data_IF_373527392726
#
_entry.id   IF_373527392726
#
_cell.length_a   1.000
_cell.length_b   1.000
_cell.length_c   1.000
_cell.angle_alpha   90.00
_cell.angle_beta   90.00
_cell.angle_gamma   90.00
#
_symmetry.space_group_name_H-M   'P 1'
#
loop_
_entity.id
_entity.type
_entity.pdbx_description
1 polymer ?
#
# COMPACT_ATOMS: atom_id res chain seq x y z
N UNK A 1 26.31 -12.38 10.23
CA UNK A 1 26.93 -12.03 11.18
C UNK A 1 27.98 -11.35 12.11
N UNK A 2 28.59 -11.99 11.33
CA UNK A 2 29.96 -11.95 12.20
C UNK A 2 31.02 -10.53 11.41
N UNK A 3 30.83 -10.64 10.53
CA UNK A 3 31.61 -9.45 9.71
C UNK A 3 30.66 -8.09 9.99
N UNK A 4 29.54 -7.98 10.44
CA UNK A 4 28.62 -6.99 10.86
C UNK A 4 29.10 -6.56 11.86
N UNK A 5 29.49 -7.86 13.19
CA UNK A 5 28.92 -7.48 14.41
C UNK A 5 28.03 -7.30 15.19
N UNK A 6 26.76 -7.89 14.57
CA UNK A 6 25.24 -7.66 14.63
C UNK A 6 24.42 -9.54 14.82
N UNK A 7 23.51 -9.40 15.53
CA UNK A 7 22.59 -10.63 16.30
C UNK A 7 21.77 -10.40 15.01
N UNK A 8 21.15 -10.52 13.68
CA UNK A 8 20.04 -10.70 12.61
C UNK A 8 18.80 -11.32 13.22
N UNK A 9 19.06 -12.20 13.57
CA UNK A 9 17.81 -13.45 13.37
C UNK A 9 18.53 -14.03 15.25
N UNK A 10 17.42 -14.32 15.84
CA UNK A 10 17.10 -15.07 17.28
C UNK A 10 16.14 -16.47 16.44
N UNK A 11 17.31 -17.82 16.77
CA UNK A 11 16.70 -18.94 17.02
C UNK A 11 16.15 -19.46 18.75
N UNK A 12 15.15 -19.78 19.11
CA UNK A 12 14.61 -20.52 19.93
C UNK A 12 13.31 -21.86 19.97
N UNK A 13 12.87 -21.72 21.25
CA UNK A 13 11.73 -22.83 21.24
C UNK A 13 10.85 -22.15 20.59
N UNK A 14 10.65 -20.92 20.75
CA UNK A 14 9.43 -20.32 20.31
C UNK A 14 9.59 -19.72 18.85
N UNK A 15 10.80 -20.49 18.18
CA UNK A 15 10.63 -20.90 16.36
C UNK A 15 11.45 -19.33 16.40
N UNK A 16 12.08 -18.92 14.80
CA UNK A 16 12.55 -17.89 14.17
C UNK A 16 12.03 -16.41 14.54
N UNK A 17 12.98 -15.54 15.13
CA UNK A 17 12.52 -14.61 14.95
C UNK A 17 13.78 -13.38 14.46
N UNK A 18 12.92 -12.63 13.70
CA UNK A 18 14.12 -11.22 13.46
C UNK A 18 14.87 -10.19 14.31
N UNK A 19 15.44 -9.97 14.56
CA UNK A 19 15.87 -8.77 15.93
C UNK A 19 15.70 -7.17 14.76
N UNK A 20 15.50 -6.24 15.63
CA UNK A 20 15.45 -5.25 15.28
C UNK A 20 16.81 -4.74 14.69
N UNK A 21 17.51 -4.92 14.80
CA UNK A 21 19.25 -5.08 14.17
C UNK A 21 18.91 -5.28 12.92
N UNK A 22 18.39 -6.54 12.64
CA UNK A 22 18.07 -7.55 11.40
C UNK A 22 17.45 -6.72 10.73
N UNK A 23 16.16 -6.01 11.04
CA UNK A 23 15.57 -5.84 10.33
C UNK A 23 16.00 -4.41 9.68
N UNK A 24 16.71 -3.57 10.31
CA UNK A 24 17.42 -2.67 9.74
C UNK A 24 18.18 -3.25 8.90
N UNK A 25 18.89 -4.31 8.90
CA UNK A 25 19.89 -4.44 7.97
C UNK A 25 19.25 -5.06 6.91
N UNK A 26 18.10 -5.69 6.55
CA UNK A 26 17.16 -6.16 5.87
C UNK A 26 16.80 -4.78 4.88
N UNK A 27 15.89 -3.23 5.66
CA UNK A 27 15.62 -2.58 5.19
C UNK A 27 16.78 -2.13 4.44
N UNK A 28 17.57 -2.11 4.73
CA UNK A 28 19.05 -1.15 3.98
C UNK A 28 19.53 -2.02 2.96
N UNK A 29 19.40 -3.29 3.24
CA UNK A 29 19.63 -4.21 1.88
C UNK A 29 18.73 -3.89 0.53
N UNK A 30 17.34 -3.89 0.89
CA UNK A 30 16.08 -3.23 0.06
C UNK A 30 16.47 -2.20 -0.40
N UNK A 31 17.13 -1.16 0.08
CA UNK A 31 17.58 0.19 -0.76
C UNK A 31 19.22 0.13 -1.18
N UNK A 32 19.76 -0.61 -1.00
CA UNK A 32 20.93 -1.20 -1.54
C UNK A 32 20.79 -1.82 -3.29
N UNK A 33 19.89 -2.61 -2.96
CA UNK A 33 19.57 -3.56 -4.31
C UNK A 33 18.78 -2.47 -5.17
N UNK A 34 17.97 -1.68 -4.65
CA UNK A 34 16.80 -0.81 -5.31
C UNK A 34 18.03 0.20 -5.93
N UNK A 35 19.05 0.78 -5.28
CA UNK A 35 20.41 1.38 -6.20
C UNK A 35 20.71 1.27 -7.34
N UNK A 36 21.30 -0.01 -7.05
CA UNK A 36 21.81 -1.05 -7.84
C UNK A 36 20.91 -1.16 -9.21
N UNK A 37 19.90 -1.42 -8.88
CA UNK A 37 18.98 -1.71 -10.24
C UNK A 37 18.11 -0.16 -10.69
N UNK A 38 18.36 1.01 -9.81
CA UNK A 38 18.18 2.40 -10.39
C UNK A 38 19.63 3.20 -11.36
N UNK A 39 20.82 2.19 -10.49
CA UNK A 39 21.89 2.62 -11.72
C UNK A 39 22.45 1.71 -12.81
N UNK A 40 21.85 0.74 -13.10
CA UNK A 40 21.86 -0.51 -14.21
C UNK A 40 21.06 0.41 -15.15
N UNK A 41 19.46 0.48 -14.29
CA UNK A 41 18.81 2.00 -15.72
C UNK A 41 19.40 3.10 -15.78
N UNK A 42 20.30 3.55 -15.23
CA UNK A 42 20.50 4.38 -15.64
C UNK A 42 21.86 4.46 -16.88
N UNK A 43 22.27 3.12 -17.04
CA UNK A 43 23.18 2.73 -17.73
C UNK A 43 22.62 2.40 -19.25
N UNK A 44 21.75 1.79 -19.19
CA UNK A 44 20.58 0.65 -20.57
C UNK A 44 20.13 2.10 -20.91
N UNK A 45 19.45 3.19 -20.19
CA UNK A 45 19.18 4.28 -20.42
C UNK A 45 20.12 5.01 -21.81
N UNK A 46 21.22 5.18 -21.49
CA UNK A 46 22.54 6.05 -21.92
C UNK A 46 22.57 4.97 -23.38
N UNK A 47 22.21 3.94 -23.40
CA UNK A 47 22.31 3.20 -24.61
C UNK A 47 21.42 2.81 -25.36
N UNK A 48 19.78 3.77 -25.43
CA UNK A 48 19.10 3.56 -25.61
C UNK A 48 17.65 2.35 -25.96
N UNK A 49 18.31 1.97 -24.81
CA UNK A 49 16.97 0.64 -24.06
C UNK A 49 16.85 0.27 -22.79
N UNK A 50 15.13 0.68 -23.56
CA UNK A 50 14.63 0.33 -22.00
C UNK A 50 14.55 -1.48 -21.08
N UNK A 51 15.41 -1.30 -20.05
CA UNK A 51 15.75 -2.44 -19.85
C UNK A 51 15.95 -1.88 -18.35
N UNK A 52 16.46 -3.25 -17.66
CA UNK A 52 16.46 -3.46 -16.17
C UNK A 52 15.39 -3.89 -15.13
N UNK A 53 15.22 -3.25 -14.12
CA UNK A 53 13.91 -3.50 -13.17
C UNK A 53 13.35 -2.54 -13.12
N UNK A 54 11.71 -2.97 -13.09
CA UNK A 54 11.00 -1.61 -12.74
C UNK A 54 10.11 -2.55 -11.46
N UNK A 55 10.34 -1.74 -9.85
CA UNK A 55 9.45 -2.02 -8.84
C UNK A 55 8.26 -0.68 -8.61
N UNK A 56 6.88 -1.70 -8.74
CA UNK A 56 5.62 -1.21 -8.60
C UNK A 56 5.76 -1.73 -7.26
N UNK A 57 4.83 -0.59 -6.42
CA UNK A 57 3.86 -1.18 -5.12
C UNK A 57 2.55 -0.75 -5.19
N UNK A 58 1.76 -1.87 -4.71
CA UNK A 58 0.32 -1.94 -4.82
C UNK A 58 -0.22 -1.97 -3.49
N UNK A 59 -1.30 -0.93 -2.92
CA UNK A 59 -1.80 -1.47 -1.55
C UNK A 59 -3.02 -2.78 -1.85
N UNK A 60 -3.06 -3.79 -1.19
CA UNK A 60 -3.81 -5.22 -0.89
C UNK A 60 -5.44 -5.10 -2.18
N UNK A 61 -5.93 -4.50 -1.40
CA UNK A 61 -7.17 -4.23 -2.64
C UNK A 61 -7.15 -3.53 -3.49
N UNK A 62 -6.45 -2.96 -4.35
CA UNK A 62 -6.08 -2.19 -5.62
C UNK A 62 -5.57 -3.22 -6.38
N UNK A 63 -4.43 -4.44 -6.03
CA UNK A 63 -4.18 -5.27 -6.85
C UNK A 63 -5.43 -6.03 -7.33
N UNK A 64 -6.38 -6.24 -6.56
CA UNK A 64 -7.25 -6.93 -7.15
C UNK A 64 -8.93 -6.57 -7.97
N UNK A 65 -8.32 -4.85 -7.47
CA UNK A 65 -9.61 -4.36 -7.88
C UNK A 65 -9.88 -4.16 -9.12
N UNK A 66 -11.21 -4.82 -9.89
CA UNK A 66 -11.32 -4.63 -11.41
C UNK A 66 -11.53 -3.12 -12.49
N UNK A 67 -11.61 -2.33 -11.43
CA UNK A 67 -11.26 -1.06 -11.71
C UNK A 67 -10.52 -0.40 -11.98
N UNK A 68 -8.94 -0.92 -11.02
CA UNK A 68 -8.04 -0.58 -11.06
C UNK A 68 -7.48 -0.72 -12.77
N UNK A 69 -7.78 -1.88 -13.27
CA UNK A 69 -6.66 -2.01 -14.77
C UNK A 69 -5.36 -2.62 -14.49
N UNK A 70 -5.25 -3.26 -12.98
CA UNK A 70 -3.80 -2.91 -13.40
C UNK A 70 -3.02 -4.39 -13.89
N UNK A 71 -3.82 -5.11 -14.53
CA UNK A 71 -3.46 -6.23 -14.96
C UNK A 71 -3.43 -5.93 -16.90
N UNK A 72 -3.95 -5.15 -17.20
CA UNK A 72 -4.26 -4.52 -18.50
C UNK A 72 -2.91 -3.46 -18.68
N UNK A 73 -2.53 -2.90 -17.24
CA UNK A 73 -1.65 -1.71 -17.84
C UNK A 73 -0.22 -2.58 -17.33
N UNK A 74 -0.05 -3.68 -17.22
CA UNK A 74 0.76 -4.95 -17.11
C UNK A 74 1.84 -5.44 -18.14
N UNK A 75 -0.22 -5.61 -19.11
CA UNK A 75 -0.19 -6.58 -19.99
C UNK A 75 0.82 -5.72 -21.25
N UNK A 76 0.13 -4.03 -21.18
CA UNK A 76 0.60 -3.30 -22.46
C UNK A 76 1.83 -2.68 -22.30
N UNK A 77 2.17 -2.71 -20.52
CA UNK A 77 3.54 -2.26 -20.46
C UNK A 77 4.72 -3.40 -20.42
N UNK A 78 3.89 -4.87 -20.73
CA UNK A 78 5.36 -6.31 -21.22
C UNK A 78 5.56 -6.00 -22.60
N UNK A 79 4.24 -5.67 -23.07
CA UNK A 79 4.71 -5.59 -24.77
C UNK A 79 5.34 -4.35 -24.88
N UNK A 80 5.31 -3.37 -24.62
CA UNK A 80 6.32 -2.46 -24.91
C UNK A 80 7.38 -2.47 -24.78
N UNK A 81 7.92 -2.73 -23.56
CA UNK A 81 9.09 -2.88 -23.22
C UNK A 81 9.64 -4.70 -22.69
N UNK A 82 9.70 -5.28 -23.34
CA UNK A 82 9.75 -6.36 -22.80
C UNK A 82 11.05 -6.85 -22.29
N UNK A 83 12.29 -5.90 -22.46
CA UNK A 83 13.46 -6.22 -21.39
C UNK A 83 13.39 -5.62 -19.96
N UNK A 84 12.45 -4.67 -19.78
CA UNK A 84 11.86 -4.72 -18.60
C UNK A 84 11.56 -5.93 -17.28
N UNK A 85 12.49 -5.87 -16.60
CA UNK A 85 11.81 -6.88 -15.54
C UNK A 85 10.55 -6.20 -14.55
N UNK A 86 9.39 -6.52 -14.46
CA UNK A 86 8.51 -6.04 -13.25
C UNK A 86 8.36 -6.20 -12.16
N UNK A 87 8.62 -6.04 -10.92
CA UNK A 87 8.54 -6.32 -9.78
C UNK A 87 7.15 -5.80 -9.15
N UNK A 88 6.08 -6.43 -8.74
CA UNK A 88 4.77 -6.03 -8.06
C UNK A 88 5.16 -6.58 -6.52
N UNK A 89 4.77 -5.18 -5.69
CA UNK A 89 5.03 -5.54 -4.14
C UNK A 89 4.07 -4.78 -3.79
N UNK A 90 3.37 -5.92 -2.35
CA UNK A 90 1.61 -5.66 -1.73
C UNK A 90 2.53 -5.21 -0.50
N UNK A 91 2.02 -3.51 0.12
CA UNK A 91 2.33 -3.21 1.24
C UNK A 91 1.14 -2.33 1.64
N UNK A 92 1.62 -1.76 2.96
CA UNK A 92 1.02 -0.82 3.53
C UNK A 92 1.15 0.29 3.02
N UNK A 93 0.41 1.41 3.03
CA UNK A 93 0.30 2.80 2.34
C UNK A 93 1.22 3.74 2.47
N UNK A 94 2.00 3.42 4.20
CA UNK A 94 2.97 4.00 4.63
C UNK A 94 4.33 3.98 4.10
N UNK A 95 4.37 2.03 4.04
CA UNK A 95 5.61 1.32 3.43
C UNK A 95 5.66 2.11 1.84
N UNK A 96 4.57 1.82 0.95
CA UNK A 96 4.44 2.31 -0.30
C UNK A 96 5.08 3.78 -0.08
N UNK A 97 4.04 4.63 0.43
CA UNK A 97 4.93 6.52 0.09
C UNK A 97 6.28 6.60 0.36
N UNK A 98 7.22 5.63 1.34
CA UNK A 98 8.57 5.56 2.12
C UNK A 98 9.05 5.03 0.56
N UNK A 99 8.81 3.98 0.08
CA UNK A 99 9.89 3.41 -1.20
C UNK A 99 9.47 4.21 -2.65
N UNK A 100 8.83 4.76 -2.40
CA UNK A 100 8.58 5.98 -3.97
C UNK A 100 9.38 7.23 -3.20
N UNK A 101 9.75 7.46 -1.80
CA UNK A 101 10.08 8.94 -1.83
C UNK A 101 11.71 8.65 -2.09
N UNK A 102 11.91 7.56 -1.22
CA UNK A 102 13.59 6.69 -1.41
C UNK A 102 13.66 5.97 -2.59
N UNK A 103 12.90 6.14 -3.53
CA UNK A 103 13.31 5.12 -4.78
C UNK A 103 13.62 3.82 -4.83
N UNK A 104 12.79 3.15 -3.87
CA UNK A 104 13.02 1.65 -3.73
C UNK A 104 11.73 1.07 -4.41
N UNK A 105 10.81 2.02 -4.80
CA UNK A 105 9.27 2.28 -5.69
C UNK A 105 9.42 3.37 -7.04
N UNK A 106 9.32 2.89 -7.97
CA UNK A 106 9.40 3.78 -9.04
C UNK A 106 7.78 4.10 -9.29
N UNK A 107 7.07 3.67 -8.47
CA UNK A 107 5.31 3.98 -8.40
C UNK A 107 4.76 3.11 -7.26
N UNK A 108 3.29 3.82 -6.59
CA UNK A 108 3.19 3.47 -6.14
C UNK A 108 1.18 3.62 -5.94
N UNK A 109 0.33 2.44 -5.74
CA UNK A 109 -0.71 2.58 -5.97
C UNK A 109 -1.33 3.07 -4.72
N UNK A 110 -1.99 3.46 -3.69
CA UNK A 110 -2.57 3.78 -2.88
C UNK A 110 -3.93 4.51 -3.07
N UNK A 111 -4.87 3.92 -2.00
CA UNK A 111 -6.10 4.66 -1.68
C UNK A 111 -5.53 6.08 -1.38
N UNK A 112 -6.27 7.11 -1.61
CA UNK A 112 -6.19 8.61 -1.50
C UNK A 112 -6.44 8.94 -0.29
N UNK A 113 -5.16 9.46 0.79
CA UNK A 113 -5.45 10.05 1.77
C UNK A 113 -5.43 11.80 1.80
N UNK A 114 -4.34 11.54 2.84
CA UNK A 114 -3.44 13.14 2.53
C UNK A 114 -2.38 13.08 1.45
N UNK A 115 -2.38 14.19 1.32
CA UNK A 115 -1.35 14.28 -0.18
C UNK A 115 -0.12 14.90 0.53
N UNK A 116 1.35 14.24 0.35
CA UNK A 116 2.42 14.76 1.04
C UNK A 116 2.87 15.31 -0.56
N UNK A 117 3.48 16.73 0.18
CA UNK A 117 4.10 17.42 -0.89
C UNK A 117 5.19 17.36 -1.68
N UNK A 118 5.71 16.05 -1.46
CA UNK A 118 7.02 15.16 -1.71
C UNK A 118 6.80 14.17 -2.73
N UNK A 119 5.92 14.39 -2.80
CA UNK A 119 5.34 13.44 -3.83
C UNK A 119 3.94 13.47 -4.93
N UNK A 120 3.78 13.37 -5.92
CA UNK A 120 2.90 13.73 -7.15
C UNK A 120 1.83 12.61 -7.07
N UNK A 121 0.54 12.58 -7.31
CA UNK A 121 -0.66 11.93 -6.97
C UNK A 121 -1.41 12.01 -8.54
N UNK A 122 -1.59 10.97 -9.30
CA UNK A 122 -2.45 11.10 -10.23
C UNK A 122 -3.27 10.10 -9.72
N UNK A 123 -5.05 10.75 -10.01
CA UNK A 123 -6.21 9.92 -9.78
C UNK A 123 -6.27 9.15 -10.65
N UNK A 124 -6.29 7.25 -10.07
CA UNK A 124 -6.03 6.48 -11.10
C UNK A 124 -7.99 6.03 -10.89
N UNK A 125 -8.73 5.89 -10.29
CA UNK A 125 -10.38 5.36 -9.92
C UNK A 125 -10.25 5.78 -8.80
N UNK A 126 -12.40 5.98 -8.63
CA UNK A 126 -12.84 6.32 -7.43
C UNK A 126 -13.58 5.25 -7.14
N UNK A 127 -13.66 4.35 -5.54
CA UNK A 127 -14.55 4.23 -4.97
C UNK A 127 -15.96 4.15 -4.29
N UNK A 128 -16.80 3.79 -4.40
CA UNK A 128 -17.75 3.91 -3.58
C UNK A 128 -17.92 3.07 -2.20
N UNK A 129 -17.63 3.58 -0.84
CA UNK A 129 -17.92 2.87 0.41
C UNK A 129 -19.44 2.87 0.95
N UNK A 130 -19.13 1.82 1.44
CA UNK A 130 -20.61 1.08 1.54
C UNK A 130 -20.43 0.85 3.56
N UNK A 131 -21.40 1.68 4.45
CA UNK A 131 -22.03 0.96 5.82
C UNK A 131 -22.61 -0.39 5.13
N UNK A 132 -22.17 -2.00 6.13
CA UNK A 132 -23.30 -2.58 6.36
C UNK A 132 -23.55 -2.99 7.60
N UNK A 133 -24.94 -3.61 7.73
CA UNK A 133 -25.13 -4.42 8.66
C UNK A 133 -25.76 -5.34 8.31
N UNK A 134 -25.55 -6.84 9.65
CA UNK A 134 -26.30 -7.54 9.54
C UNK A 134 -27.77 -7.87 9.51
N UNK A 135 -28.51 -8.81 9.01
CA UNK A 135 -29.82 -8.99 8.90
C UNK A 135 -30.20 -8.93 10.25
N UNK A 136 -30.15 -8.81 11.80
CA UNK A 136 -29.95 -9.13 12.86
C UNK A 136 -30.38 -7.44 13.37
N UNK A 137 -29.54 -6.63 12.34
CA UNK A 137 -29.09 -4.91 13.32
C UNK A 137 -30.88 -4.74 12.47
N UNK A 138 -30.89 -3.64 13.85
CA UNK A 138 -32.26 -2.94 13.56
C UNK A 138 -31.89 -1.99 11.76
N UNK A 139 -31.12 -1.54 11.94
CA UNK A 139 -31.11 -0.73 10.54
C UNK A 139 -31.11 -1.40 8.99
N UNK A 140 -31.36 -2.75 9.28
CA UNK A 140 -31.09 -3.60 7.80
C UNK A 140 -32.53 -3.53 7.29
N UNK A 141 -33.44 -3.15 7.97
CA UNK A 141 -34.81 -3.29 7.76
C UNK A 141 -35.50 -1.17 7.37
N UNK A 142 -34.02 -0.45 7.48
CA UNK A 142 -34.55 1.10 7.70
C UNK A 142 -34.55 1.55 6.57
N UNK A 143 -34.81 2.85 6.36
CA UNK A 143 -35.21 3.69 5.43
C UNK A 143 -33.71 4.45 5.54
N UNK A 144 -32.91 3.71 4.42
CA UNK A 144 -31.70 4.55 4.74
C UNK A 144 -31.84 5.74 4.11
N UNK A 145 -32.36 6.41 3.49
CA UNK A 145 -32.33 8.07 3.01
C UNK A 145 -32.58 8.93 3.95
N UNK A 146 -33.34 7.94 5.29
CA UNK A 146 -33.54 8.71 6.32
C UNK A 146 -32.28 8.55 7.32
N UNK A 147 -31.37 7.87 7.45
CA UNK A 147 -30.34 7.82 8.41
C UNK A 147 -30.13 9.26 8.66
N UNK A 148 -30.06 9.12 10.05
CA UNK A 148 -29.22 10.04 11.24
C UNK A 148 -27.59 9.88 11.10
N UNK A 149 -26.55 9.85 10.21
CA UNK A 149 -25.59 10.29 10.18
C UNK A 149 -24.73 10.75 11.49
N UNK A 150 -25.09 11.69 12.21
CA UNK A 150 -24.60 11.77 13.77
C UNK A 150 -24.91 10.87 14.82
N UNK A 151 -26.47 10.73 14.85
CA UNK A 151 -26.82 9.40 15.61
C UNK A 151 -25.48 8.20 15.71
N UNK A 152 -25.42 7.97 14.04
CA UNK A 152 -25.24 6.53 13.99
C UNK A 152 -23.01 6.52 14.65
N UNK A 153 -22.86 8.16 14.25
CA UNK A 153 -20.98 8.50 15.27
C UNK A 153 -21.56 7.81 16.13
N UNK A 154 -21.84 7.87 17.26
CA UNK A 154 -22.12 7.97 18.49
C UNK A 154 -23.08 6.42 18.75
N UNK A 155 -22.89 5.87 18.15
CA UNK A 155 -23.17 4.07 18.55
C UNK A 155 -21.62 3.42 19.22
N UNK A 156 -21.81 2.35 19.84
CA UNK A 156 -20.56 1.67 20.30
C UNK A 156 -20.91 0.22 19.44
N UNK A 157 -21.69 -0.13 18.63
CA UNK A 157 -22.56 -1.02 17.96
C UNK A 157 -21.55 -1.13 16.08
N UNK A 158 -20.66 -0.01 16.21
CA UNK A 158 -19.67 -0.03 14.72
C UNK A 158 -18.79 -0.44 14.44
N UNK A 159 -18.61 -1.48 13.58
CA UNK A 159 -17.32 -1.91 13.57
C UNK A 159 -16.03 -1.48 12.41
N UNK A 160 -15.18 -0.89 12.66
CA UNK A 160 -14.29 -0.36 12.07
C UNK A 160 -13.29 -0.95 11.46
N UNK A 161 -12.50 -0.44 10.29
CA UNK A 161 -10.76 -0.87 10.06
C UNK A 161 -10.55 -0.23 11.74
N UNK A 162 -9.70 -1.79 12.36
CA UNK A 162 -8.96 -1.32 13.71
C UNK A 162 -7.37 -1.12 13.32
N UNK A 163 -7.16 -0.62 12.65
CA UNK A 163 -5.95 0.31 12.17
C UNK A 163 -6.04 1.81 11.80
N UNK A 164 -5.07 2.51 12.13
CA UNK A 164 -4.88 4.04 11.65
C UNK A 164 -4.77 3.78 10.09
N UNK A 165 -5.89 3.82 9.16
CA UNK A 165 -5.66 3.51 8.20
C UNK A 165 -6.05 5.15 7.34
N UNK A 166 -4.49 5.36 6.95
CA UNK A 166 -5.62 7.12 6.41
C UNK A 166 -6.68 7.22 5.83
N UNK A 167 -7.51 6.19 5.21
CA UNK A 167 -8.89 6.26 4.85
C UNK A 167 -9.75 6.64 6.39
N UNK A 168 -9.17 6.54 7.63
CA UNK A 168 -10.14 6.81 8.52
C UNK A 168 -10.02 8.71 8.80
N UNK A 169 -9.22 9.40 8.16
CA UNK A 169 -9.13 10.74 8.04
C UNK A 169 -9.83 11.05 7.01
N UNK A 170 -9.82 10.19 5.92
CA UNK A 170 -11.79 10.67 4.75
C UNK A 170 -12.58 10.18 5.34
N UNK A 171 -12.71 9.54 5.69
CA UNK A 171 -14.06 8.64 7.22
C UNK A 171 -14.24 10.10 7.82
N UNK A 172 -13.64 10.95 8.22
CA UNK A 172 -14.15 11.68 9.00
C UNK A 172 -14.40 12.80 8.29
N UNK A 173 -13.52 13.11 7.00
CA UNK A 173 -14.49 14.44 6.37
C UNK A 173 -15.28 13.90 5.68
N UNK A 174 -15.84 12.48 5.31
CA UNK A 174 -16.91 12.12 5.09
C UNK A 174 -18.05 11.93 6.03
N UNK A 175 -17.87 12.63 7.21
CA UNK A 175 -18.71 12.31 8.37
C UNK A 175 -19.00 10.89 8.82
N UNK A 176 -18.35 9.46 8.75
CA UNK A 176 -18.34 8.13 9.07
C UNK A 176 -18.43 8.14 10.85
N UNK A 177 -19.08 7.12 11.26
CA UNK A 177 -18.26 6.98 12.66
C UNK A 177 -16.97 6.33 13.13
N UNK A 178 -16.44 6.82 14.26
CA UNK A 178 -15.11 6.92 14.34
C UNK A 178 -14.73 5.64 15.49
N UNK A 179 -15.70 5.11 15.75
CA UNK A 179 -15.66 3.83 16.55
C UNK A 179 -15.15 2.14 15.69
N UNK A 180 -13.75 1.66 16.12
CA UNK A 180 -13.91 0.67 15.92
C UNK A 180 -13.47 -0.25 17.08
N UNK A 181 -14.75 -1.20 17.63
CA UNK A 181 -14.41 -2.10 18.60
C UNK A 181 -13.80 -3.15 18.41
#
# INVERSE_FOLDING_TARGET
ETRLGLTLCRRGRAGFAVTPEGQRVYDETLRLLAAVDGFRASVDDIHDRMGGALHIALFDKTASNPQARIHAAIADFVALAPDVRLHLHVDSIQAIERGVMDGSFAVGVIPAHRASASLRYDLLFGETMYLYCGAAHELYDADHAALDWPALRRRDDFAGLGYHSPNMELAHAERLPRKAT
#
